data_IF_524928821808
#
_entry.id   IF_524928821808
#
_cell.length_a   1.000
_cell.length_b   1.000
_cell.length_c   1.000
_cell.angle_alpha   90.00
_cell.angle_beta   90.00
_cell.angle_gamma   90.00
#
_symmetry.space_group_name_H-M   'P 1'
#
loop_
_entity.id
_entity.type
_entity.pdbx_description
1 polymer ?
#
# COMPACT_ATOMS: atom_id res chain seq x y z
N UNK A 1 5.31 -32.62 15.39
CA UNK A 1 4.51 -32.13 13.88
C UNK A 1 4.65 -31.10 14.00
N UNK A 2 5.23 -30.78 12.54
CA UNK A 2 5.44 -29.56 12.35
C UNK A 2 4.53 -29.06 11.32
N UNK A 3 4.06 -27.69 11.74
CA UNK A 3 3.33 -27.16 10.55
C UNK A 3 3.95 -26.23 9.80
N UNK A 4 4.05 -26.82 8.51
CA UNK A 4 4.71 -26.03 7.36
C UNK A 4 3.56 -25.09 6.72
N UNK A 5 3.53 -23.68 7.26
CA UNK A 5 2.73 -23.00 6.75
C UNK A 5 3.93 -22.69 5.47
N UNK A 6 3.29 -23.42 4.32
CA UNK A 6 3.52 -22.35 3.25
C UNK A 6 2.80 -21.37 2.56
N UNK A 7 3.31 -20.09 3.08
CA UNK A 7 2.85 -19.07 2.23
C UNK A 7 3.02 -19.23 1.00
N UNK A 8 2.06 -19.88 0.29
CA UNK A 8 2.04 -19.42 -1.39
C UNK A 8 1.73 -18.05 -1.65
N UNK A 9 2.93 -17.39 -1.45
CA UNK A 9 2.98 -16.08 -2.74
C UNK A 9 2.57 -16.72 -4.19
N UNK A 10 0.79 -16.65 -5.01
CA UNK A 10 0.89 -16.45 -5.76
C UNK A 10 1.55 -15.35 -6.85
N UNK A 11 2.47 -16.00 -7.32
CA UNK A 11 3.64 -15.27 -8.28
C UNK A 11 2.56 -14.20 -9.64
N UNK A 12 1.98 -13.42 -8.78
CA UNK A 12 1.37 -12.11 -10.11
C UNK A 12 2.09 -12.15 -11.00
N UNK A 13 1.62 -12.22 -12.33
CA UNK A 13 2.02 -11.84 -13.42
C UNK A 13 2.71 -10.22 -13.72
N UNK A 14 4.13 -10.30 -14.00
CA UNK A 14 4.19 -8.50 -13.29
C UNK A 14 3.68 -7.53 -14.11
N UNK A 15 3.13 -7.59 -15.19
CA UNK A 15 2.07 -6.65 -15.69
C UNK A 15 1.52 -6.40 -14.62
N UNK A 16 0.32 -7.32 -13.74
CA UNK A 16 -0.70 -7.15 -13.31
C UNK A 16 -0.37 -6.39 -11.61
N UNK A 17 0.76 -7.03 -10.98
CA UNK A 17 1.49 -6.30 -10.39
C UNK A 17 2.28 -5.01 -10.40
N UNK A 18 2.87 -4.55 -11.38
CA UNK A 18 2.62 -2.89 -12.54
C UNK A 18 1.32 -2.25 -12.25
N UNK A 19 0.35 -2.66 -13.51
CA UNK A 19 -0.56 -2.00 -13.00
C UNK A 19 -1.60 -1.58 -11.40
N UNK A 20 -1.61 -2.38 -10.32
CA UNK A 20 -1.88 -2.56 -8.78
C UNK A 20 -1.14 -1.47 -8.34
N UNK A 21 0.37 -1.56 -8.54
CA UNK A 21 1.29 -0.46 -8.20
C UNK A 21 0.79 1.52 -8.69
N UNK A 22 0.68 1.25 -9.86
CA UNK A 22 0.39 2.37 -11.19
C UNK A 22 -1.03 3.01 -10.05
N UNK A 23 -2.05 2.11 -10.48
CA UNK A 23 -3.67 2.62 -9.65
C UNK A 23 -3.03 2.84 -8.34
N UNK A 24 -2.86 2.36 -7.69
CA UNK A 24 -3.04 2.62 -6.32
C UNK A 24 -1.65 4.15 -5.58
N UNK A 25 -0.93 4.16 -6.73
CA UNK A 25 -0.15 5.57 -6.53
C UNK A 25 -1.16 6.62 -7.14
N UNK A 26 -1.91 6.39 -8.11
CA UNK A 26 -2.59 7.66 -8.93
C UNK A 26 -3.66 8.29 -7.88
N UNK A 27 -4.38 7.11 -6.79
CA UNK A 27 -5.06 7.12 -5.64
C UNK A 27 -4.65 7.82 -4.66
N UNK A 28 -3.79 7.49 -4.09
CA UNK A 28 -2.92 7.97 -3.35
C UNK A 28 -2.48 9.42 -3.19
N UNK A 29 -1.93 10.21 -4.18
CA UNK A 29 -1.62 10.94 -4.63
C UNK A 29 -2.95 12.04 -4.57
N UNK A 30 -3.70 11.51 -5.38
CA UNK A 30 -5.40 12.29 -5.30
C UNK A 30 -5.53 12.19 -3.77
N UNK A 31 -5.86 11.65 -3.24
CA UNK A 31 -6.57 11.48 -1.75
C UNK A 31 -5.49 12.27 -0.98
N UNK A 32 -4.22 12.44 -1.07
CA UNK A 32 -3.48 13.70 -0.44
C UNK A 32 -3.49 14.55 -0.74
N UNK A 33 -3.72 15.16 -2.08
CA UNK A 33 -4.02 16.37 -2.56
C UNK A 33 -5.31 16.63 -2.10
N UNK A 34 -6.45 16.06 -2.27
CA UNK A 34 -7.56 16.23 -1.49
C UNK A 34 -7.85 16.26 -0.10
N UNK A 35 -7.06 15.87 0.55
CA UNK A 35 -6.67 15.47 2.03
C UNK A 35 -6.43 17.04 2.37
N UNK A 36 -5.68 17.89 1.72
CA UNK A 36 -4.97 19.02 1.96
C UNK A 36 -5.49 20.05 1.41
N UNK A 37 -6.76 20.06 0.53
CA UNK A 37 -7.79 20.62 -0.47
C UNK A 37 -8.53 20.82 0.68
N UNK A 38 -9.31 19.55 1.04
CA UNK A 38 -10.37 19.58 1.71
C UNK A 38 -10.15 20.07 3.50
N UNK A 39 -9.02 19.97 3.70
CA UNK A 39 -8.51 20.28 5.58
C UNK A 39 -9.02 18.70 6.51
N UNK A 40 -9.24 17.53 5.24
CA UNK A 40 -9.42 16.60 5.63
C UNK A 40 -8.15 15.71 6.18
N UNK A 41 -8.22 15.38 7.73
CA UNK A 41 -6.87 14.27 8.42
C UNK A 41 -7.11 13.06 8.26
N UNK A 42 -8.84 12.47 8.01
CA UNK A 42 -8.93 11.25 7.89
C UNK A 42 -8.50 11.16 6.21
N UNK A 43 -8.51 11.87 5.20
CA UNK A 43 -7.94 11.37 4.27
C UNK A 43 -6.35 11.65 3.93
N UNK A 44 -5.77 12.22 4.64
CA UNK A 44 -4.53 12.62 4.80
C UNK A 44 -3.63 10.93 5.19
N UNK A 45 -4.52 10.60 6.83
CA UNK A 45 -3.84 9.50 7.10
C UNK A 45 -4.17 8.12 6.39
N UNK A 46 -5.35 7.98 5.40
CA UNK A 46 -5.47 7.18 4.74
C UNK A 46 -4.33 7.11 2.92
N UNK A 47 -4.19 8.40 2.64
CA UNK A 47 -3.44 8.41 1.79
C UNK A 47 -1.92 8.23 2.04
N UNK A 48 -1.26 8.22 3.17
CA UNK A 48 -0.19 7.96 4.11
C UNK A 48 -0.11 6.42 4.27
N UNK A 49 -1.05 6.01 4.72
CA UNK A 49 -1.18 4.08 4.30
C UNK A 49 -1.56 3.26 3.56
N UNK A 50 -1.70 4.04 2.23
CA UNK A 50 -2.21 3.53 0.85
C UNK A 50 -0.58 3.76 0.19
N UNK A 51 -0.13 5.33 0.47
CA UNK A 51 1.42 5.27 0.01
C UNK A 51 2.43 4.38 0.88
N UNK A 52 2.09 4.10 2.01
CA UNK A 52 2.97 2.44 2.73
C UNK A 52 3.10 1.35 1.99
N UNK A 53 1.19 0.84 1.43
CA UNK A 53 0.78 -0.06 0.47
C UNK A 53 2.54 -0.13 -0.13
N UNK A 54 2.16 0.96 -1.31
CA UNK A 54 2.55 1.10 -2.59
C UNK A 54 4.03 1.12 -2.30
N UNK A 55 4.96 1.66 -1.30
CA UNK A 55 6.42 1.19 -1.46
C UNK A 55 6.17 -0.23 -0.72
N UNK A 56 5.53 -1.05 -0.31
CA UNK A 56 6.26 -2.29 -0.48
C UNK A 56 5.44 -3.31 -1.52
N UNK A 57 4.39 -2.76 -2.06
CA UNK A 57 4.23 -3.70 -3.69
C UNK A 57 5.48 -3.20 -4.61
N UNK A 58 6.10 -1.76 -4.49
CA UNK A 58 7.16 -1.93 -4.98
C UNK A 58 8.55 -2.96 -4.92
N UNK A 59 8.44 -2.71 -3.77
CA UNK A 59 10.12 -3.77 -2.91
C UNK A 59 9.37 -4.71 -3.71
N UNK A 60 8.25 -5.55 -3.06
CA UNK A 60 7.86 -7.36 -3.77
C UNK A 60 8.11 -7.07 -4.99
N UNK A 61 7.84 -6.40 -5.39
CA UNK A 61 8.01 -6.17 -7.64
C UNK A 61 9.76 -6.46 -8.14
N UNK A 62 10.02 -5.10 -7.28
CA UNK A 62 11.62 -5.27 -7.41
C UNK A 62 12.09 -6.70 -6.94
N UNK A 63 12.13 -7.15 -5.92
CA UNK A 63 12.84 -8.04 -5.22
C UNK A 63 12.41 -9.47 -6.36
N UNK A 64 10.89 -9.53 -7.08
CA UNK A 64 10.53 -10.42 -8.04
C UNK A 64 11.61 -10.50 -9.24
N UNK A 65 11.72 -8.94 -10.19
CA UNK A 65 12.20 -9.24 -10.66
C UNK A 65 13.57 -9.52 -10.55
N UNK A 66 14.46 -9.30 -9.64
CA UNK A 66 16.04 -9.50 -9.44
C UNK A 66 16.04 -11.30 -8.87
N UNK A 67 14.70 -11.63 -8.67
CA UNK A 67 14.62 -13.21 -8.33
C UNK A 67 15.01 -13.97 -9.48
N UNK A 68 14.20 -13.27 -10.38
CA UNK A 68 14.36 -13.95 -12.04
C UNK A 68 15.33 -13.90 -13.00
N UNK A 69 16.28 -12.73 -12.90
CA UNK A 69 17.01 -12.50 -13.33
C UNK A 69 18.78 -13.38 -13.02
N UNK A 70 18.67 -14.02 -12.01
CA UNK A 70 20.08 -14.85 -11.42
C UNK A 70 19.54 -16.20 -11.04
N UNK A 71 20.20 -17.31 -11.91
CA UNK A 71 21.00 -18.33 -10.56
C UNK A 71 20.98 -18.24 -9.51
N UNK A 72 20.43 -18.66 -8.74
CA UNK A 72 20.94 -18.35 -6.68
C UNK A 72 22.12 -19.04 -6.19
N UNK A 73 22.56 -17.91 -6.23
CA UNK A 73 24.01 -18.25 -5.24
C UNK A 73 23.51 -17.56 -3.85
N UNK A 74 23.62 -18.91 -2.78
CA UNK A 74 23.62 -18.77 -1.16
C UNK A 74 23.86 -17.50 -0.33
N UNK A 75 24.79 -16.89 -0.95
CA UNK A 75 24.99 -15.35 -0.16
C UNK A 75 24.12 -14.03 -0.82
N UNK A 76 23.54 -14.23 -2.17
CA UNK A 76 22.46 -13.47 -2.31
C UNK A 76 21.49 -13.23 -1.82
N UNK A 77 20.88 -13.94 -1.70
CA UNK A 77 19.34 -14.62 -0.60
C UNK A 77 19.42 -13.74 0.47
N UNK A 78 20.61 -14.05 1.30
CA UNK A 78 20.54 -13.32 2.59
C UNK A 78 20.54 -11.46 2.60
N UNK A 79 21.02 -10.86 1.47
CA UNK A 79 20.71 -9.69 1.60
C UNK A 79 19.43 -9.14 1.36
N UNK A 80 18.75 -10.06 0.22
CA UNK A 80 17.43 -9.47 0.00
C UNK A 80 16.44 -9.34 1.09
N UNK A 81 16.59 -10.08 1.94
CA UNK A 81 15.88 -10.85 2.68
C UNK A 81 15.68 -10.00 3.96
N UNK A 82 17.47 -8.96 4.30
CA UNK A 82 17.79 -8.29 5.10
C UNK A 82 17.14 -6.38 4.61
N UNK A 83 17.42 -6.15 3.44
CA UNK A 83 16.90 -4.99 2.98
C UNK A 83 15.00 -5.09 3.15
N UNK A 84 14.39 -6.54 2.90
CA UNK A 84 13.08 -6.32 3.10
C UNK A 84 12.25 -5.97 4.21
N UNK A 85 13.45 -6.81 5.80
CA UNK A 85 13.15 -6.22 7.09
C UNK A 85 13.69 -5.08 7.63
N UNK A 86 14.94 -4.08 6.59
CA UNK A 86 14.80 -3.08 6.99
C UNK A 86 13.84 -1.53 6.36
N UNK A 87 13.48 -2.06 5.21
CA UNK A 87 12.16 -1.50 4.25
C UNK A 87 10.78 -1.37 5.28
N UNK A 88 10.27 -3.12 5.73
CA UNK A 88 9.46 -3.50 6.46
C UNK A 88 9.90 -1.82 8.29
N UNK A 89 10.63 -1.72 8.66
CA UNK A 89 10.69 -1.34 9.81
C UNK A 89 10.81 0.35 9.68
N UNK A 90 11.57 0.81 8.18
CA UNK A 90 11.39 2.35 8.18
C UNK A 90 9.95 2.50 7.42
N UNK A 91 9.21 1.69 6.96
CA UNK A 91 8.26 2.06 6.74
C UNK A 91 7.13 1.99 8.14
N UNK A 92 6.99 1.04 8.82
CA UNK A 92 6.48 1.00 10.65
C UNK A 92 6.68 2.41 11.00
N UNK A 93 7.78 2.70 10.79
CA UNK A 93 8.59 3.57 11.81
C UNK A 93 8.00 4.97 10.79
N UNK A 94 8.19 5.20 9.63
CA UNK A 94 7.45 6.30 9.75
C UNK A 94 5.58 6.62 9.66
N UNK A 95 4.85 5.31 9.73
CA UNK A 95 3.38 5.61 9.72
C UNK A 95 3.38 5.86 10.95
N UNK A 96 4.13 5.29 11.93
CA UNK A 96 4.04 6.02 13.52
C UNK A 96 4.12 7.45 13.77
N UNK A 97 5.49 7.58 13.30
CA UNK A 97 5.49 9.18 13.14
C UNK A 97 4.56 10.21 12.55
N UNK A 98 3.97 10.02 11.44
CA UNK A 98 2.66 10.45 10.54
C UNK A 98 1.60 10.11 11.41
N UNK A 99 1.31 9.11 12.37
CA UNK A 99 0.27 8.66 13.49
C UNK A 99 0.50 9.70 14.69
N UNK A 100 1.54 10.13 14.96
CA UNK A 100 1.93 10.87 16.21
C UNK A 100 1.16 12.72 15.94
N UNK A 101 1.65 12.86 14.36
CA UNK A 101 1.78 13.94 13.95
C UNK A 101 0.07 14.65 13.88
N UNK A 102 -0.54 13.71 13.14
CA UNK A 102 -1.85 13.49 12.84
C UNK A 102 -2.49 13.82 14.06
N UNK A 103 -2.30 12.89 15.52
CA UNK A 103 -2.33 12.96 16.49
C UNK A 103 -2.80 14.58 16.86
N UNK A 104 -1.72 15.25 17.12
CA UNK A 104 -1.31 16.15 17.51
C UNK A 104 -2.31 17.07 16.31
N UNK A 105 -2.32 17.06 15.44
CA UNK A 105 -3.31 18.23 14.97
C UNK A 105 -4.54 17.73 15.13
N UNK A 106 -5.45 16.43 14.72
CA UNK A 106 -6.27 16.30 15.21
C UNK A 106 -6.92 16.87 16.81
N UNK A 107 -6.00 16.94 17.86
CA UNK A 107 -6.14 17.21 19.39
C UNK A 107 -6.48 18.69 19.04
N UNK A 108 -5.67 19.85 18.39
CA UNK A 108 -5.57 21.38 17.90
C UNK A 108 -7.12 21.41 17.25
N UNK A 109 -7.75 20.55 16.25
CA UNK A 109 -8.42 20.97 15.78
C UNK A 109 -10.05 20.75 16.54
N UNK A 110 -9.46 19.58 17.98
CA UNK A 110 -10.43 19.53 18.58
C UNK A 110 -10.88 20.94 19.18
N UNK A 111 -10.24 21.82 19.54
CA UNK A 111 -9.71 23.15 20.61
C UNK A 111 -10.47 24.17 19.87
N UNK A 112 -10.00 24.03 17.82
CA UNK A 112 -9.86 25.24 17.20
C UNK A 112 -10.77 24.10 15.32
N UNK A 113 -12.00 24.14 15.82
CA UNK A 113 -12.35 23.48 15.10
C UNK A 113 -12.70 23.60 13.49
N UNK A 114 -12.20 22.97 12.34
CA UNK A 114 -11.68 23.76 11.17
C UNK A 114 -12.67 23.40 10.17
N UNK A 115 -13.33 24.56 8.91
CA UNK A 115 -14.59 23.68 8.05
C UNK A 115 -13.95 23.03 6.87
N UNK A 116 -13.99 21.59 6.95
CA UNK A 116 -14.25 20.78 5.76
C UNK A 116 -14.83 20.60 4.69
N UNK A 117 -13.79 20.55 3.84
CA UNK A 117 -15.23 20.61 2.32
C UNK A 117 -15.47 18.90 2.15
N UNK A 118 -16.23 18.81 2.58
CA UNK A 118 -17.06 17.18 3.15
C UNK A 118 -17.92 16.59 1.93
N UNK A 119 -18.06 17.50 0.94
CA UNK A 119 -18.44 17.02 -0.74
C UNK A 119 -16.83 16.36 -1.21
N UNK A 120 -16.12 16.91 -1.43
CA UNK A 120 -14.72 16.05 -1.62
C UNK A 120 -14.26 15.27 -0.99
N UNK A 121 -14.28 15.17 0.37
CA UNK A 121 -13.66 14.09 0.91
C UNK A 121 -15.06 12.74 0.73
N UNK A 122 -15.98 12.76 0.48
CA UNK A 122 -16.88 11.44 -0.24
C UNK A 122 -16.56 11.04 -1.20
N UNK A 123 -16.58 11.96 -2.12
CA UNK A 123 -15.74 11.47 -3.63
C UNK A 123 -15.11 11.18 -3.48
N UNK A 124 -13.75 11.40 -2.87
CA UNK A 124 -12.58 10.51 -2.94
C UNK A 124 -12.35 9.66 -2.31
N UNK A 125 -13.33 9.18 -0.80
CA UNK A 125 -13.29 8.11 -0.48
C UNK A 125 -14.08 7.38 -0.90
N UNK A 126 -14.74 7.22 -2.33
CA UNK A 126 -15.81 6.47 -2.77
C UNK A 126 -15.14 5.89 -3.80
N UNK A 127 -14.23 7.24 -4.54
CA UNK A 127 -12.73 6.93 -5.20
C UNK A 127 -12.11 5.71 -4.82
N UNK A 128 -11.54 5.96 -3.47
CA UNK A 128 -10.85 5.14 -3.00
C UNK A 128 -11.40 3.69 -2.86
N UNK A 129 -12.22 3.53 -2.10
CA UNK A 129 -13.09 2.57 -2.25
C UNK A 129 -13.40 1.13 -3.71
N UNK A 130 -13.44 2.26 -4.44
CA UNK A 130 -13.88 1.70 -5.63
C UNK A 130 -12.66 1.35 -6.12
N UNK A 131 -11.63 1.67 -5.97
CA UNK A 131 -10.34 0.89 -6.69
C UNK A 131 -9.71 -0.08 -6.27
N UNK A 132 -9.76 0.12 -4.14
CA UNK A 132 -9.26 -1.14 -3.79
C UNK A 132 -9.73 -2.25 -4.12
N UNK A 133 -11.30 -1.95 -4.24
CA UNK A 133 -12.28 -2.93 -4.41
C UNK A 133 -12.36 -3.85 -5.58
N UNK A 134 -12.04 -2.84 -6.66
CA UNK A 134 -11.28 -3.62 -7.92
C UNK A 134 -10.16 -4.47 -7.95
N UNK A 135 -9.80 -3.99 -7.87
CA UNK A 135 -7.90 -4.16 -7.27
C UNK A 135 -8.29 -5.85 -6.42
N UNK A 136 -8.80 -5.82 -5.81
CA UNK A 136 -9.54 -7.13 -5.21
C UNK A 136 -10.37 -7.69 -5.77
N UNK A 137 -11.25 -7.45 -6.39
CA UNK A 137 -12.49 -8.61 -7.60
C UNK A 137 -11.05 -8.71 -8.49
N UNK A 138 -10.18 -8.17 -8.91
CA UNK A 138 -9.50 -8.33 -10.33
C UNK A 138 -8.44 -9.66 -9.64
N UNK A 139 -7.94 -9.60 -8.75
CA UNK A 139 -7.15 -10.88 -7.98
C UNK A 139 -8.02 -11.96 -7.93
N UNK A 140 -8.92 -11.58 -7.37
CA UNK A 140 -9.87 -13.24 -6.83
C UNK A 140 -10.53 -13.90 -8.53
N UNK A 141 -10.85 -12.82 -9.22
CA UNK A 141 -11.31 -13.69 -10.57
C UNK A 141 -10.07 -14.49 -11.34
N UNK A 142 -8.94 -13.53 -11.43
CA UNK A 142 -7.80 -14.09 -12.04
C UNK A 142 -7.22 -15.15 -11.00
N UNK A 143 -6.95 -15.57 -9.70
CA UNK A 143 -6.90 -16.67 -8.98
C UNK A 143 -7.66 -17.81 -9.00
N UNK A 144 -9.28 -16.99 -9.46
CA UNK A 144 -10.08 -18.43 -10.03
C UNK A 144 -9.86 -19.20 -10.58
N UNK A 145 -9.21 -18.06 -12.03
CA UNK A 145 -9.22 -18.90 -13.53
C UNK A 145 -7.74 -19.45 -13.13
N UNK A 146 -6.64 -19.19 -12.43
CA UNK A 146 -5.72 -20.33 -13.01
C UNK A 146 -5.53 -21.44 -12.02
N UNK A 147 -7.21 -22.04 -11.28
CA UNK A 147 -7.10 -23.06 -10.21
C UNK A 147 -8.16 -23.72 -11.34
N UNK A 148 -8.89 -23.61 -12.40
CA UNK A 148 -9.28 -24.10 -13.46
C UNK A 148 -8.49 -24.73 -14.42
N UNK A 149 -7.38 -24.47 -14.74
CA UNK A 149 -6.34 -24.67 -15.73
C UNK A 149 -5.35 -25.86 -15.12
#
# INVERSE_FOLDING_TARGET
>A
MGHNHSHNHTTLSGKNLLLSIVLNLIITIAQLIGGFISGSLALISDAVHNFSDVISLIISYVANLLSNKKKQTLHQTFGYKRAEIIAAFINASTLIIVAIILGIEAFKRFNNPQVINSTLVIWLAILGIAVNGFSVLVFYYLKMMLKIT
#
